data_IF_126624675940
#
_entry.id   IF_126624675940
#
_cell.length_a   1.000
_cell.length_b   1.000
_cell.length_c   1.000
_cell.angle_alpha   90.00
_cell.angle_beta   90.00
_cell.angle_gamma   90.00
#
_symmetry.space_group_name_H-M   'P 1'
#
loop_
_entity.id
_entity.type
_entity.pdbx_description
1 polymer ?
#
# COMPACT_ATOMS: atom_id res chain seq x y z
N UNK A 1 21.92 -25.39 -21.17
CA UNK A 1 21.65 -24.36 -20.50
C UNK A 1 21.00 -22.84 -21.36
N UNK A 2 19.62 -22.90 -21.93
CA UNK A 2 19.42 -21.87 -22.31
C UNK A 2 19.48 -20.24 -21.78
N UNK A 3 19.48 -19.03 -22.14
CA UNK A 3 19.19 -17.84 -21.24
C UNK A 3 18.08 -17.76 -20.93
N UNK A 4 17.59 -17.26 -20.38
CA UNK A 4 16.38 -16.38 -19.67
C UNK A 4 15.89 -15.30 -19.88
N UNK A 5 15.06 -14.81 -20.30
CA UNK A 5 14.28 -12.89 -20.96
C UNK A 5 14.16 -12.55 -18.86
N UNK A 6 15.28 -11.34 -18.89
CA UNK A 6 15.54 -10.92 -17.40
C UNK A 6 13.95 -10.30 -17.31
N UNK A 7 12.97 -10.15 -18.22
CA UNK A 7 12.06 -9.75 -17.69
C UNK A 7 10.64 -10.51 -17.19
N UNK A 8 10.67 -11.67 -17.87
CA UNK A 8 9.71 -12.66 -17.81
C UNK A 8 9.74 -13.98 -17.67
N UNK A 9 11.25 -14.38 -17.64
CA UNK A 9 11.78 -15.65 -17.15
C UNK A 9 11.62 -16.64 -18.23
N UNK A 10 11.02 -16.32 -19.84
CA UNK A 10 10.88 -17.54 -20.70
C UNK A 10 12.25 -17.83 -21.06
N UNK A 11 11.94 -18.99 -21.46
CA UNK A 11 13.93 -19.04 -22.32
C UNK A 11 14.06 -18.54 -23.51
N UNK A 12 15.25 -17.99 -23.98
CA UNK A 12 15.29 -16.89 -25.49
C UNK A 12 16.09 -17.89 -26.25
N UNK A 13 15.39 -18.21 -27.18
CA UNK A 13 15.61 -18.98 -28.77
C UNK A 13 16.01 -17.77 -29.68
N UNK A 14 17.36 -17.94 -30.16
CA UNK A 14 18.14 -17.77 -31.11
C UNK A 14 19.73 -16.65 -30.13
N UNK A 15 19.86 -15.38 -30.94
CA UNK A 15 21.44 -15.26 -30.60
C UNK A 15 22.06 -15.31 -29.24
N UNK A 16 23.02 -15.56 -28.99
CA UNK A 16 23.40 -15.94 -27.40
C UNK A 16 23.95 -14.41 -26.46
N UNK A 17 23.39 -13.29 -27.23
CA UNK A 17 23.59 -11.94 -26.75
C UNK A 17 22.71 -11.16 -26.10
N UNK A 18 21.20 -12.17 -26.77
CA UNK A 18 19.49 -11.85 -26.03
C UNK A 18 19.37 -11.39 -24.66
N UNK A 19 18.89 -10.33 -24.33
CA UNK A 19 18.61 -10.60 -22.88
C UNK A 19 17.12 -10.29 -22.32
N UNK A 20 16.65 -9.74 -23.68
CA UNK A 20 15.09 -9.83 -23.47
C UNK A 20 13.94 -11.21 -24.65
N UNK A 21 12.97 -11.23 -24.52
CA UNK A 21 12.28 -12.17 -25.57
C UNK A 21 11.51 -11.08 -26.72
N UNK A 22 10.82 -10.41 -26.34
CA UNK A 22 10.09 -9.23 -26.79
C UNK A 22 10.56 -8.11 -26.50
N UNK A 23 10.44 -6.47 -27.69
CA UNK A 23 10.58 -5.34 -27.67
C UNK A 23 9.59 -4.64 -26.05
N UNK A 24 8.41 -5.68 -26.07
CA UNK A 24 7.64 -5.16 -25.00
C UNK A 24 8.35 -5.26 -23.47
N UNK A 25 9.36 -6.43 -23.29
CA UNK A 25 9.91 -6.84 -22.34
C UNK A 25 11.24 -5.97 -22.29
N UNK A 26 12.10 -5.64 -23.06
CA UNK A 26 13.04 -4.45 -23.34
C UNK A 26 12.67 -2.95 -22.87
N UNK A 27 11.65 -2.88 -23.38
CA UNK A 27 11.02 -1.52 -22.89
C UNK A 27 10.46 -1.66 -21.47
N UNK A 28 10.27 -2.67 -20.77
CA UNK A 28 9.09 -2.72 -19.61
C UNK A 28 10.86 -2.70 -18.55
N UNK A 29 11.90 -3.50 -18.82
CA UNK A 29 13.13 -3.77 -18.31
C UNK A 29 13.94 -2.04 -18.21
N UNK A 30 13.62 -1.69 -19.32
CA UNK A 30 13.94 0.20 -19.17
C UNK A 30 13.52 0.82 -18.28
N UNK A 31 12.24 0.82 -18.25
CA UNK A 31 11.32 1.57 -17.00
C UNK A 31 11.32 1.05 -15.94
N UNK A 32 11.74 0.05 -15.69
CA UNK A 32 12.00 -0.55 -14.00
C UNK A 32 13.40 -0.28 -13.63
N UNK A 33 14.65 -0.26 -14.55
CA UNK A 33 15.64 0.21 -14.47
C UNK A 33 15.96 1.87 -13.88
N UNK A 34 15.19 2.59 -14.71
CA UNK A 34 15.30 4.06 -14.49
C UNK A 34 14.26 4.57 -13.39
N UNK A 35 13.65 3.30 -13.07
CA UNK A 35 13.24 3.48 -11.28
C UNK A 35 13.90 2.93 -10.15
N UNK A 36 14.87 2.50 -10.40
CA UNK A 36 15.77 2.26 -9.54
C UNK A 36 15.24 0.66 -9.07
N UNK A 37 14.13 -0.13 -9.48
CA UNK A 37 13.81 -1.26 -8.95
C UNK A 37 14.28 -2.12 -9.53
N UNK A 38 16.25 -2.68 -9.08
CA UNK A 38 16.87 -3.81 -9.20
C UNK A 38 15.86 -5.03 -9.25
N UNK A 39 15.96 -6.11 -9.94
CA UNK A 39 15.12 -7.39 -9.86
C UNK A 39 16.24 -8.77 -10.99
N UNK A 40 16.75 -9.82 -10.02
CA UNK A 40 17.29 -10.61 -10.47
C UNK A 40 15.81 -11.81 -10.36
N UNK A 41 14.85 -11.63 -9.66
CA UNK A 41 13.97 -12.46 -10.10
C UNK A 41 12.32 -12.27 -10.89
N UNK A 42 12.43 -13.42 -11.80
CA UNK A 42 11.76 -13.55 -12.92
C UNK A 42 9.62 -13.45 -12.63
N UNK A 43 9.25 -12.68 -13.29
CA UNK A 43 7.58 -12.85 -13.06
C UNK A 43 7.03 -13.69 -12.75
N UNK A 44 7.25 -14.64 -13.00
CA UNK A 44 6.42 -16.18 -12.83
C UNK A 44 6.21 -16.26 -11.09
N UNK A 45 6.96 -15.28 -10.17
CA UNK A 45 7.03 -15.30 -8.36
C UNK A 45 6.22 -13.40 -8.47
N UNK A 46 6.41 -12.90 -9.30
CA UNK A 46 5.85 -11.58 -8.82
C UNK A 46 4.14 -11.32 -8.65
N UNK A 47 3.84 -12.15 -9.49
CA UNK A 47 1.70 -12.27 -9.11
C UNK A 47 1.75 -13.71 -8.11
N UNK A 48 3.16 -14.56 -7.92
CA UNK A 48 2.99 -15.79 -6.85
C UNK A 48 3.39 -15.42 -5.78
N UNK A 49 4.28 -14.17 -5.35
CA UNK A 49 4.55 -14.29 -4.33
C UNK A 49 3.48 -13.63 -3.26
N UNK A 50 2.88 -12.27 -3.84
CA UNK A 50 1.88 -11.54 -3.32
C UNK A 50 0.67 -12.46 -3.26
N UNK A 51 0.31 -13.48 -3.98
CA UNK A 51 -0.73 -14.34 -4.04
C UNK A 51 -0.39 -15.44 -3.04
N UNK A 52 1.05 -15.70 -3.10
CA UNK A 52 0.76 -17.17 -2.11
C UNK A 52 1.39 -16.58 -0.98
N UNK A 53 1.66 -15.62 -0.17
CA UNK A 53 1.86 -14.85 1.16
C UNK A 53 0.35 -14.32 1.16
N UNK A 54 -0.62 -14.04 0.71
CA UNK A 54 -1.96 -13.65 0.38
C UNK A 54 -2.67 -15.24 0.18
N UNK A 55 -2.60 -15.82 -0.13
CA UNK A 55 -3.29 -17.01 -0.55
C UNK A 55 -3.33 -18.62 0.55
N UNK A 56 -1.86 -18.36 1.59
CA UNK A 56 -1.71 -19.17 2.39
C UNK A 56 -2.52 -18.82 3.59
N UNK A 57 -3.54 -17.69 4.01
CA UNK A 57 -4.07 -17.14 4.28
C UNK A 57 -5.25 -17.23 4.32
N UNK A 58 -5.79 -17.62 3.17
CA UNK A 58 -7.32 -17.28 2.98
C UNK A 58 -7.70 -18.69 1.97
N UNK A 59 -8.15 -19.96 2.46
CA UNK A 59 -9.00 -20.91 2.16
C UNK A 59 -10.33 -19.95 1.74
N UNK A 60 -11.13 -20.29 0.64
CA UNK A 60 -12.20 -19.21 -0.40
C UNK A 60 -13.37 -18.78 0.33
N UNK A 61 -13.95 -18.02 0.49
CA UNK A 61 -15.51 -16.96 1.05
C UNK A 61 -14.74 -15.86 1.42
N UNK A 62 -13.63 -15.84 2.20
CA UNK A 62 -13.17 -14.95 3.28
C UNK A 62 -12.88 -13.51 2.68
N UNK A 63 -12.78 -13.31 1.67
CA UNK A 63 -11.79 -12.12 1.40
C UNK A 63 -12.59 -10.94 0.78
N UNK A 64 -14.08 -11.24 0.95
CA UNK A 64 -15.04 -9.81 0.99
C UNK A 64 -15.73 -9.67 2.68
N UNK A 65 -15.71 -10.69 3.48
CA UNK A 65 -15.78 -10.86 4.76
C UNK A 65 -14.87 -9.96 5.81
N UNK A 66 -13.43 -10.58 5.73
CA UNK A 66 -12.03 -9.54 5.79
C UNK A 66 -11.74 -8.02 5.11
N UNK A 67 -12.23 -7.94 3.84
CA UNK A 67 -12.37 -6.24 3.34
C UNK A 67 -13.15 -5.49 4.11
N UNK A 68 -14.55 -6.17 4.81
CA UNK A 68 -15.50 -6.01 5.76
C UNK A 68 -15.17 -5.09 6.81
N UNK A 69 -14.44 -6.39 7.60
CA UNK A 69 -14.30 -6.65 8.73
C UNK A 69 -13.07 -5.48 9.06
N UNK A 70 -11.48 -5.15 7.62
CA UNK A 70 -11.17 -3.75 7.88
C UNK A 70 -11.45 -2.84 7.93
N UNK A 71 -12.71 -2.58 6.70
CA UNK A 71 -13.22 -1.35 6.57
C UNK A 71 -14.22 -0.79 8.03
N UNK A 72 -15.05 -1.63 8.47
CA UNK A 72 -15.96 -1.45 9.68
C UNK A 72 -14.68 -1.21 10.73
N UNK A 73 -13.90 -1.90 11.22
CA UNK A 73 -12.33 -1.89 11.88
C UNK A 73 -11.68 -0.10 12.02
N UNK A 74 -11.23 0.11 10.94
CA UNK A 74 -10.87 1.20 10.24
C UNK A 74 -12.00 2.35 10.42
N UNK A 75 -13.16 2.35 9.99
CA UNK A 75 -14.43 3.73 11.12
C UNK A 75 -14.71 3.97 11.99
N UNK A 76 -14.60 2.57 12.81
CA UNK A 76 -14.68 2.79 14.25
C UNK A 76 -13.66 3.46 14.84
N UNK A 77 -12.24 3.35 14.40
CA UNK A 77 -11.11 3.63 14.86
C UNK A 77 -11.10 5.80 14.72
N UNK A 78 -11.61 5.88 13.43
CA UNK A 78 -12.33 7.32 12.73
C UNK A 78 -13.32 7.96 14.12
N UNK A 79 -14.19 7.25 14.18
CA UNK A 79 -15.17 7.60 14.75
C UNK A 79 -14.57 7.65 17.05
N UNK A 80 -14.01 7.26 17.09
CA UNK A 80 -13.03 7.26 18.41
C UNK A 80 -12.35 8.06 18.80
N UNK A 81 -11.21 8.42 17.75
CA UNK A 81 -10.81 9.80 17.07
C UNK A 81 -11.14 11.14 17.50
N UNK A 82 -12.38 10.91 16.86
CA UNK A 82 -13.28 12.40 16.85
C UNK A 82 -13.95 12.28 18.28
N UNK A 83 -14.07 11.26 18.52
CA UNK A 83 -15.17 11.31 20.14
C UNK A 83 -13.36 11.86 21.24
N UNK A 84 -12.88 11.74 21.45
CA UNK A 84 -11.51 11.40 21.88
C UNK A 84 -11.28 13.06 21.64
N UNK A 85 -11.19 13.71 20.25
CA UNK A 85 -10.91 15.38 19.59
C UNK A 85 -12.30 16.14 21.00
N UNK A 86 -13.37 15.19 20.50
CA UNK A 86 -14.67 16.32 21.47
C UNK A 86 -14.33 16.48 22.18
N UNK A 87 -13.82 15.55 23.05
CA UNK A 87 -13.93 15.60 24.58
C UNK A 87 -12.66 16.03 25.19
N UNK A 88 -11.73 16.65 24.41
CA UNK A 88 -10.27 16.85 24.77
C UNK A 88 -10.37 18.25 24.64
N UNK A 89 -11.64 18.72 23.73
CA UNK A 89 -12.02 20.16 23.15
C UNK A 89 -12.97 20.82 24.77
N UNK A 90 -14.21 19.98 24.42
CA UNK A 90 -14.96 19.72 26.02
C UNK A 90 -13.89 20.30 27.52
N UNK A 91 -13.17 19.82 27.52
CA UNK A 91 -12.23 20.02 28.85
C UNK A 91 -11.41 21.23 28.87
N UNK A 92 -11.07 21.60 27.49
CA UNK A 92 -10.29 22.89 27.24
C UNK A 92 -11.07 23.94 26.95
N UNK A 93 -12.77 23.78 27.05
CA UNK A 93 -13.20 24.96 26.81
C UNK A 93 -13.62 25.76 28.04
N UNK A 94 -14.10 25.43 29.47
CA UNK A 94 -13.91 26.06 30.59
C UNK A 94 -12.30 26.60 31.04
N UNK A 95 -11.32 25.78 30.69
CA UNK A 95 -9.80 26.84 31.29
C UNK A 95 -9.94 27.84 29.95
N UNK A 96 -10.01 27.46 29.00
CA UNK A 96 -10.27 28.70 28.04
C UNK A 96 -11.38 30.19 28.44
N UNK A 97 -12.11 29.64 28.80
CA UNK A 97 -13.24 30.54 29.36
C UNK A 97 -13.07 31.35 30.70
N UNK A 98 -12.36 30.54 31.41
CA UNK A 98 -11.98 30.79 32.75
C UNK A 98 -10.27 31.86 32.49
N UNK A 99 -9.68 32.32 31.37
CA UNK A 99 -8.67 32.60 30.86
C UNK A 99 -9.01 33.70 29.95
N UNK A 100 -10.26 33.98 30.19
CA UNK A 100 -10.90 35.12 29.45
C UNK A 100 -11.18 36.44 30.60
N UNK A 101 -10.65 37.29 30.23
CA UNK A 101 -10.40 38.38 30.99
C UNK A 101 -11.44 39.03 30.72
N UNK A 102 -12.24 39.73 32.24
CA UNK A 102 -13.79 39.72 32.17
C UNK A 102 -13.67 41.54 31.45
N UNK A 103 -14.38 41.56 30.31
CA UNK A 103 -14.40 42.37 29.34
C UNK A 103 -14.64 43.41 30.35
N UNK A 104 -14.15 44.85 29.87
CA UNK A 104 -14.39 46.11 30.84
C UNK A 104 -15.77 46.46 30.28
N UNK A 105 -16.39 46.58 31.33
CA UNK A 105 -17.55 46.90 31.37
C UNK A 105 -17.38 48.76 31.57
N UNK A 106 -17.37 49.47 30.10
CA UNK A 106 -17.11 50.96 30.50
C UNK A 106 -18.43 51.45 29.51
N UNK A 107 -19.39 51.86 29.73
CA UNK A 107 -20.62 52.77 29.59
C UNK A 107 -20.61 52.19 27.87
#
# INVERSE_FOLDING_TARGET
MGKRCRQCGRELEGAPHRRYCSDACRMRGYRRRAKGLRIDFPKVTRFGLVRAVVAAEAVGSDRIQASRLLMDTARSLIAESRSQLIESRRRMIPTLRALRPPGDLSD
#
